data_IF_880176488050
#
_entry.id   IF_880176488050
#
_cell.length_a   1.000
_cell.length_b   1.000
_cell.length_c   1.000
_cell.angle_alpha   90.00
_cell.angle_beta   90.00
_cell.angle_gamma   90.00
#
_symmetry.space_group_name_H-M   'P 1'
#
loop_
_entity.id
_entity.type
_entity.pdbx_description
1 polymer ?
#
# COMPACT_ATOMS: atom_id res chain seq x y z
N UNK A 1 16.84 -13.38 44.88
CA UNK A 1 17.50 -12.14 44.81
C UNK A 1 16.79 -10.79 44.65
N UNK A 2 16.79 -10.14 45.20
CA UNK A 2 15.87 -8.59 45.10
C UNK A 2 16.05 -7.98 43.60
N UNK A 3 15.21 -8.42 42.58
CA UNK A 3 15.36 -7.94 41.27
C UNK A 3 15.01 -6.31 41.56
N UNK A 4 15.65 -6.14 40.26
CA UNK A 4 16.35 -4.23 40.37
C UNK A 4 15.92 -3.47 39.03
N UNK A 5 14.54 -2.65 38.85
CA UNK A 5 14.83 -2.05 37.64
C UNK A 5 15.59 -0.77 37.33
N UNK A 6 16.10 -0.24 36.20
CA UNK A 6 16.47 0.64 35.96
C UNK A 6 16.16 0.93 34.70
N UNK A 7 16.04 2.40 34.56
CA UNK A 7 15.70 3.10 33.35
C UNK A 7 16.94 4.66 32.90
N UNK A 8 16.74 5.05 31.90
CA UNK A 8 17.81 5.98 31.51
C UNK A 8 17.17 6.90 30.07
N UNK A 9 18.08 7.95 29.78
CA UNK A 9 17.43 8.52 28.41
C UNK A 9 16.54 9.86 28.90
N UNK A 10 15.98 9.99 27.65
CA UNK A 10 14.53 10.99 27.68
C UNK A 10 13.34 11.00 28.82
N UNK A 11 13.27 11.91 29.32
CA UNK A 11 12.67 11.96 30.61
C UNK A 11 11.55 13.29 30.83
N UNK A 12 11.09 13.59 29.83
CA UNK A 12 10.97 14.96 29.63
C UNK A 12 9.10 14.40 30.57
N UNK A 13 8.52 13.88 30.39
CA UNK A 13 7.46 13.47 30.73
C UNK A 13 7.12 11.91 32.23
N UNK A 14 8.23 12.09 32.45
CA UNK A 14 8.44 10.97 33.47
C UNK A 14 8.59 9.65 33.79
N UNK A 15 9.13 9.28 31.92
CA UNK A 15 8.90 7.65 31.76
C UNK A 15 10.51 7.10 31.92
N UNK A 16 11.78 7.51 32.84
CA UNK A 16 12.09 6.74 33.35
C UNK A 16 11.63 6.29 35.35
N UNK A 17 10.56 6.87 35.59
CA UNK A 17 10.06 6.71 36.41
C UNK A 17 10.51 6.80 37.91
N UNK A 18 11.86 7.97 38.14
CA UNK A 18 12.54 8.73 39.05
C UNK A 18 11.89 9.33 39.90
N UNK A 19 10.46 9.58 39.65
CA UNK A 19 9.90 11.00 39.76
C UNK A 19 10.44 12.15 39.90
N UNK A 20 10.55 12.53 38.76
CA UNK A 20 11.27 13.69 38.35
C UNK A 20 11.29 13.54 36.59
N UNK A 21 11.21 14.83 36.02
CA UNK A 21 10.74 14.99 34.49
C UNK A 21 12.40 15.37 33.83
N UNK A 22 13.47 15.30 34.61
CA UNK A 22 15.15 15.44 34.89
C UNK A 22 15.49 14.15 33.82
N UNK A 23 15.96 14.52 32.44
CA UNK A 23 17.09 13.68 31.72
C UNK A 23 17.88 12.89 32.48
N UNK A 24 17.57 11.36 32.14
CA UNK A 24 18.58 10.61 33.38
C UNK A 24 20.05 10.00 32.13
N UNK A 25 21.05 10.85 31.99
CA UNK A 25 22.13 10.39 30.98
C UNK A 25 22.87 8.52 31.52
N UNK A 26 22.41 8.33 32.49
CA UNK A 26 22.76 7.18 33.24
C UNK A 26 22.12 6.24 33.79
N UNK A 27 21.93 4.64 33.71
CA UNK A 27 20.93 3.54 34.67
C UNK A 27 20.61 4.37 36.06
N UNK A 28 19.20 4.84 35.87
CA UNK A 28 18.87 5.36 37.43
C UNK A 28 17.48 4.16 37.80
N UNK A 29 17.87 3.63 39.42
CA UNK A 29 16.64 2.75 39.66
C UNK A 29 15.02 3.40 39.60
N UNK A 30 14.21 3.07 39.02
CA UNK A 30 12.95 3.24 39.13
C UNK A 30 12.77 3.13 40.89
N UNK A 31 11.67 4.62 41.18
CA UNK A 31 11.20 4.58 42.26
C UNK A 31 10.26 3.73 42.86
N UNK A 32 10.47 3.82 44.55
CA UNK A 32 10.01 2.74 45.40
C UNK A 32 8.60 2.04 45.31
N UNK A 33 8.06 2.38 43.78
CA UNK A 33 6.69 1.04 43.99
C UNK A 33 7.06 -0.25 43.20
N UNK A 34 8.07 -0.27 42.69
CA UNK A 34 8.61 -1.56 41.87
C UNK A 34 9.79 -2.51 43.24
N UNK A 35 10.44 -1.91 43.89
CA UNK A 35 11.59 -2.22 44.48
C UNK A 35 11.61 -3.93 45.51
N UNK A 36 9.84 -3.69 46.04
CA UNK A 36 9.69 -5.12 46.74
C UNK A 36 9.08 -6.23 45.55
N UNK A 37 9.15 -5.70 44.47
CA UNK A 37 8.12 -6.73 43.71
C UNK A 37 8.64 -7.06 42.58
N UNK A 38 8.65 -8.51 42.42
CA UNK A 38 9.42 -9.43 40.92
C UNK A 38 8.67 -8.56 39.50
N UNK A 39 9.52 -7.91 38.27
CA UNK A 39 9.27 -7.82 37.62
C UNK A 39 9.89 -8.21 36.61
N UNK A 40 8.38 -8.94 35.41
CA UNK A 40 8.74 -10.43 34.34
C UNK A 40 8.91 -9.76 32.73
N UNK A 41 8.06 -8.81 33.11
CA UNK A 41 7.83 -7.80 31.72
C UNK A 41 8.10 -6.47 31.74
N UNK A 42 8.76 -5.89 30.65
CA UNK A 42 8.76 -4.39 30.66
C UNK A 42 8.92 -3.85 28.73
N UNK A 43 7.65 -3.02 29.12
CA UNK A 43 7.82 -2.46 27.18
C UNK A 43 7.91 -0.68 27.61
N UNK A 44 8.25 -0.23 26.29
CA UNK A 44 8.37 0.97 26.55
C UNK A 44 7.62 1.12 25.22
N UNK A 45 6.81 2.58 25.05
CA UNK A 45 5.86 3.47 24.50
C UNK A 45 7.12 4.14 24.45
N UNK A 46 6.55 5.50 23.01
CA UNK A 46 7.65 6.76 23.04
C UNK A 46 7.81 7.43 23.89
N UNK A 47 7.17 7.99 25.06
CA UNK A 47 7.26 8.48 26.09
C UNK A 47 6.65 8.04 27.31
N UNK A 48 6.72 6.67 27.23
CA UNK A 48 5.56 6.20 28.79
C UNK A 48 6.39 4.43 28.93
N UNK A 49 6.10 3.96 30.11
CA UNK A 49 6.82 2.63 30.38
C UNK A 49 5.49 2.01 31.11
N UNK A 50 5.64 0.67 30.74
CA UNK A 50 4.64 -0.13 31.39
C UNK A 50 5.86 -1.73 32.25
N UNK A 51 4.98 -2.14 32.97
CA UNK A 51 5.93 -3.59 33.62
C UNK A 51 4.73 -4.46 33.82
N UNK A 52 5.07 -5.68 33.97
CA UNK A 52 4.20 -6.44 34.67
C UNK A 52 4.69 -7.31 35.64
N UNK A 53 4.15 -7.39 36.83
CA UNK A 53 4.87 -8.21 37.86
C UNK A 53 4.42 -9.75 37.26
N UNK A 54 5.02 -10.08 38.42
CA UNK A 54 5.10 -12.13 38.64
C UNK A 54 3.33 -12.20 39.04
N UNK A 55 2.81 -11.73 40.02
CA UNK A 55 1.20 -12.11 40.51
C UNK A 55 0.67 -11.59 38.89
N UNK A 56 1.31 -11.00 38.10
CA UNK A 56 0.19 -10.44 37.00
C UNK A 56 -0.57 -8.90 36.96
N UNK A 57 -0.01 -8.47 38.08
CA UNK A 57 -0.49 -6.98 38.06
C UNK A 57 0.47 -5.80 36.95
N UNK A 58 -0.10 -5.29 36.47
CA UNK A 58 0.31 -3.82 35.49
C UNK A 58 0.61 -2.95 36.30
N UNK A 59 1.89 -2.07 36.25
CA UNK A 59 2.22 -0.72 36.41
C UNK A 59 2.67 0.26 35.06
N UNK A 60 2.10 1.56 35.24
CA UNK A 60 2.87 2.32 34.24
C UNK A 60 2.98 3.57 34.70
N UNK A 61 4.39 4.32 33.87
CA UNK A 61 4.41 5.50 33.88
C UNK A 61 4.65 6.39 32.87
N UNK A 62 4.89 7.67 32.46
CA UNK A 62 5.72 8.43 32.00
C UNK A 62 4.37 9.00 31.15
N UNK A 63 4.17 9.47 29.92
CA UNK A 63 3.04 10.39 29.00
C UNK A 63 1.79 9.40 29.04
N UNK A 64 0.72 10.22 29.17
CA UNK A 64 -0.62 9.74 29.58
C UNK A 64 -1.44 10.67 28.85
N UNK A 65 -1.18 11.18 27.67
CA UNK A 65 -2.11 12.19 27.27
C UNK A 65 -3.09 11.81 26.59
N UNK A 66 -2.98 10.14 25.78
CA UNK A 66 -3.43 9.50 24.75
C UNK A 66 -4.78 8.82 26.09
N UNK A 67 -4.21 8.22 27.46
CA UNK A 67 -4.68 7.39 27.89
C UNK A 67 -3.74 6.10 27.95
N UNK A 68 -2.49 6.28 27.56
CA UNK A 68 -2.17 4.95 27.20
C UNK A 68 -1.29 4.17 29.07
N UNK A 69 -1.32 5.28 29.58
CA UNK A 69 -1.26 4.33 30.37
C UNK A 69 -2.43 3.43 31.41
N UNK A 70 -3.63 3.50 31.38
CA UNK A 70 -4.22 2.71 31.02
C UNK A 70 -5.36 3.43 32.33
N UNK A 71 -5.35 4.53 33.01
CA UNK A 71 -5.71 4.89 34.12
C UNK A 71 -7.07 5.47 34.82
N UNK A 72 -8.02 5.53 33.78
CA UNK A 72 -8.83 5.90 33.21
C UNK A 72 -9.07 7.37 33.12
N UNK A 73 -7.87 8.23 33.21
CA UNK A 73 -7.73 9.63 32.59
C UNK A 73 -6.11 10.01 32.20
N UNK A 74 -5.94 10.93 31.39
CA UNK A 74 -5.12 11.47 30.64
C UNK A 74 -3.65 12.42 31.65
N UNK A 75 -4.07 12.19 33.16
CA UNK A 75 -2.49 12.71 33.79
C UNK A 75 -1.10 11.94 33.68
N UNK A 76 0.04 12.81 33.34
CA UNK A 76 1.39 11.88 33.57
C UNK A 76 1.45 11.50 35.12
N UNK A 77 2.43 10.16 34.78
CA UNK A 77 3.14 9.73 36.24
C UNK A 77 4.18 9.51 36.13
N UNK A 78 5.14 10.41 37.14
CA UNK A 78 6.62 10.69 37.33
C UNK A 78 6.80 9.30 38.15
N UNK A 79 5.94 8.22 38.66
CA UNK A 79 6.33 7.10 39.28
C UNK A 79 5.35 6.16 38.61
N UNK A 80 5.55 4.41 39.06
CA UNK A 80 5.24 3.57 38.39
C UNK A 80 3.77 3.93 39.26
N UNK A 81 2.28 3.65 38.76
CA UNK A 81 1.06 3.71 38.95
C UNK A 81 0.66 2.35 38.29
N UNK A 82 -0.42 1.30 39.27
CA UNK A 82 -1.22 0.41 39.02
C UNK A 82 -2.07 0.76 38.68
N UNK A 83 -2.39 -0.55 37.28
CA UNK A 83 -3.56 -0.43 36.42
C UNK A 83 -4.69 -0.97 36.95
N UNK A 84 -5.18 -0.42 38.00
CA UNK A 84 -6.64 -0.66 38.58
C UNK A 84 -7.57 -1.90 37.82
N UNK A 85 -7.46 -1.18 36.64
CA UNK A 85 -8.69 -1.56 35.73
C UNK A 85 -8.28 -3.07 35.14
N UNK A 86 -7.15 -3.73 35.30
CA UNK A 86 -6.96 -5.23 35.55
C UNK A 86 -6.60 -5.68 36.58
N UNK A 87 -7.55 -5.25 37.88
CA UNK A 87 -7.34 -5.94 39.13
C UNK A 87 -7.33 -7.78 38.88
N UNK A 88 -8.50 -8.21 38.35
CA UNK A 88 -9.05 -9.65 38.20
C UNK A 88 -8.49 -10.39 37.53
N UNK A 89 -7.29 -9.85 36.55
CA UNK A 89 -6.78 -10.70 34.86
C UNK A 89 -5.06 -10.90 35.51
N UNK A 90 -4.86 -11.85 35.26
CA UNK A 90 -3.10 -12.17 35.36
C UNK A 90 -2.29 -11.78 34.42
N UNK A 91 -2.03 -10.70 33.92
CA UNK A 91 -0.74 -10.42 33.07
C UNK A 91 -0.13 -10.76 32.72
N UNK A 92 0.27 -11.77 31.48
CA UNK A 92 2.07 -12.19 31.06
C UNK A 92 2.51 -11.69 30.30
N UNK A 93 2.26 -10.88 29.27
CA UNK A 93 3.28 -10.18 28.35
C UNK A 93 2.10 -8.82 28.05
N UNK A 94 3.01 -7.94 27.71
CA UNK A 94 2.82 -6.30 27.46
C UNK A 94 3.80 -6.03 26.53
N UNK A 95 2.76 -5.13 25.69
CA UNK A 95 3.70 -4.41 24.84
C UNK A 95 3.70 -3.26 24.14
N UNK A 96 3.98 -2.14 24.31
CA UNK A 96 3.81 -0.83 23.75
C UNK A 96 3.97 -0.68 22.40
N UNK A 97 2.77 0.32 21.69
CA UNK A 97 3.11 0.91 20.25
C UNK A 97 3.73 2.26 20.31
N UNK A 98 3.68 3.41 19.73
CA UNK A 98 4.06 4.48 19.62
C UNK A 98 3.08 5.19 21.25
N UNK A 99 1.55 4.95 21.15
CA UNK A 99 1.16 5.84 22.46
C UNK A 99 -0.34 5.25 22.34
N UNK A 100 -0.04 3.46 21.77
CA UNK A 100 -0.97 2.28 22.57
C UNK A 100 -0.31 1.25 23.05
N UNK A 101 -0.92 0.59 23.97
CA UNK A 101 -0.27 -0.74 24.92
C UNK A 101 -1.53 -1.78 24.77
N UNK A 102 -0.66 -2.92 24.36
CA UNK A 102 -1.67 -4.12 24.14
C UNK A 102 -1.11 -5.23 25.47
N UNK A 103 -2.12 -5.86 26.50
CA UNK A 103 -1.61 -6.92 27.21
C UNK A 103 -2.41 -8.27 27.04
N UNK A 104 -1.94 -9.62 27.33
CA UNK A 104 -1.90 -10.64 26.67
C UNK A 104 -1.95 -11.34 28.45
N UNK A 105 -3.09 -11.88 28.76
CA UNK A 105 -3.54 -12.61 29.86
C UNK A 105 -2.88 -13.77 29.81
N UNK A 106 -2.91 -14.63 31.08
CA UNK A 106 -2.22 -16.04 31.29
C UNK A 106 -3.47 -16.64 30.66
N UNK A 107 -4.88 -16.20 30.51
CA UNK A 107 -6.18 -16.98 30.00
C UNK A 107 -6.38 -16.72 28.39
N UNK A 108 -5.04 -16.07 27.94
CA UNK A 108 -5.19 -15.62 26.44
C UNK A 108 -6.27 -14.58 25.66
N UNK A 109 -6.60 -13.59 26.81
CA UNK A 109 -7.07 -12.72 26.42
C UNK A 109 -6.28 -11.54 26.27
N UNK A 110 -6.80 -10.59 25.34
CA UNK A 110 -6.36 -9.64 24.64
C UNK A 110 -7.13 -8.18 25.19
N UNK A 111 -6.37 -7.93 26.02
CA UNK A 111 -6.71 -5.95 26.62
C UNK A 111 -6.09 -5.31 25.88
N UNK A 112 -6.25 -3.91 25.22
CA UNK A 112 -5.93 -2.77 24.61
C UNK A 112 -6.26 -1.51 25.14
N UNK A 113 -5.67 -0.51 25.34
CA UNK A 113 -5.68 0.76 25.48
C UNK A 113 -5.11 1.81 24.91
N UNK A 114 -5.16 3.35 25.02
CA UNK A 114 -4.58 4.40 24.74
C UNK A 114 -4.84 5.30 23.39
N UNK A 115 -4.17 5.38 22.41
CA UNK A 115 -4.39 6.01 21.09
C UNK A 115 -4.79 5.07 20.45
N UNK A 116 -6.08 5.93 19.66
CA UNK A 116 -6.56 4.78 18.86
C UNK A 116 -6.59 4.99 17.41
N UNK A 117 -6.06 6.85 16.90
CA UNK A 117 -7.09 7.40 16.03
C UNK A 117 -6.52 6.48 14.35
N UNK A 118 -6.08 5.56 14.30
CA UNK A 118 -5.47 4.80 12.85
C UNK A 118 -6.60 3.19 13.02
N UNK A 119 -7.04 2.91 14.12
CA UNK A 119 -8.06 1.66 14.68
C UNK A 119 -7.07 0.92 15.51
N UNK A 120 -5.63 1.44 15.58
CA UNK A 120 -4.75 0.62 16.67
C UNK A 120 -5.33 -0.11 17.52
N UNK A 121 -6.15 -0.08 18.15
CA UNK A 121 -6.79 -0.84 19.37
C UNK A 121 -7.92 -1.95 19.05
N UNK A 122 -7.81 -2.20 17.51
CA UNK A 122 -9.13 -3.17 17.00
C UNK A 122 -10.43 -2.93 17.56
N UNK A 123 -11.30 -1.80 18.49
CA UNK A 123 -12.44 -1.75 18.69
C UNK A 123 -13.63 -1.29 17.74
N UNK A 124 -12.99 -1.60 16.36
CA UNK A 124 -14.08 -1.13 15.34
C UNK A 124 -14.38 0.50 15.48
N UNK A 125 -13.57 1.18 16.17
CA UNK A 125 -14.05 2.71 15.53
C UNK A 125 -12.07 3.58 16.11
N UNK A 126 -12.17 4.85 16.18
CA UNK A 126 -11.36 5.56 15.95
C UNK A 126 -11.08 6.25 17.37
N UNK A 127 -11.60 5.54 18.58
CA UNK A 127 -11.90 6.77 19.98
C UNK A 127 -10.78 6.12 20.64
N UNK A 128 -9.65 7.09 21.47
CA UNK A 128 -8.68 6.77 22.25
C UNK A 128 -9.19 6.05 23.47
N UNK A 129 -8.88 5.14 24.27
CA UNK A 129 -9.34 4.73 25.61
C UNK A 129 -8.42 4.62 26.32
N UNK A 130 -8.94 5.38 27.56
CA UNK A 130 -8.36 6.08 28.83
C UNK A 130 -8.55 4.44 29.61
N UNK A 131 -9.09 3.82 29.85
CA UNK A 131 -8.84 2.12 30.68
C UNK A 131 -8.62 1.28 29.25
N UNK A 132 -8.32 -0.16 29.58
CA UNK A 132 -7.92 -1.34 28.90
C UNK A 132 -9.58 -1.89 28.66
N UNK A 133 -9.49 -2.13 27.71
CA UNK A 133 -10.51 -2.87 26.90
C UNK A 133 -10.06 -4.37 26.10
N UNK A 134 -11.04 -5.11 26.59
CA UNK A 134 -11.20 -6.96 25.79
C UNK A 134 -11.31 -6.40 24.34
N UNK A 135 -10.90 -6.75 23.34
CA UNK A 135 -10.48 -6.53 21.84
C UNK A 135 -11.12 -7.91 20.98
N UNK A 136 -10.14 -8.93 21.36
CA UNK A 136 -10.97 -10.10 20.31
C UNK A 136 -11.71 -10.80 21.34
N UNK A 137 -13.10 -11.35 20.64
CA UNK A 137 -14.23 -11.83 21.18
C UNK A 137 -13.96 -13.39 20.51
N UNK A 138 -13.71 -13.90 19.23
CA UNK A 138 -13.38 -15.03 19.09
C UNK A 138 -12.94 -16.04 20.01
N UNK A 139 -13.36 -17.08 20.15
CA UNK A 139 -13.01 -18.13 21.16
C UNK A 139 -11.93 -18.78 21.11
N UNK A 140 -10.82 -17.83 20.35
CA UNK A 140 -9.58 -18.53 20.44
C UNK A 140 -8.40 -17.85 21.28
N UNK A 141 -7.57 -18.58 21.96
CA UNK A 141 -6.83 -18.09 22.55
C UNK A 141 -5.81 -17.43 22.50
N UNK A 142 -5.32 -16.21 22.58
CA UNK A 142 -4.49 -15.30 21.61
C UNK A 142 -2.82 -16.21 22.41
N UNK A 143 -1.77 -16.01 21.86
CA UNK A 143 -0.52 -16.98 22.41
C UNK A 143 0.58 -15.66 22.34
N UNK A 144 -0.10 -14.50 21.32
CA UNK A 144 1.29 -14.12 21.09
C UNK A 144 1.01 -12.53 21.32
N UNK A 145 1.37 -11.37 21.19
CA UNK A 145 1.12 -10.34 20.99
C UNK A 145 2.01 -9.46 20.61
N UNK A 146 2.10 -8.20 19.53
CA UNK A 146 3.40 -7.12 19.29
C UNK A 146 2.80 -5.79 18.88
N UNK A 147 3.34 -4.94 18.72
CA UNK A 147 2.95 -3.79 18.66
C UNK A 147 4.38 -2.86 17.83
N UNK A 148 4.02 -2.26 17.14
CA UNK A 148 5.62 -1.47 16.27
C UNK A 148 5.54 0.32 17.26
N UNK A 149 7.08 0.33 17.55
CA UNK A 149 6.79 1.70 18.66
C UNK A 149 6.72 2.86 17.28
N UNK A 150 7.52 2.62 15.56
CA UNK A 150 7.44 3.75 14.86
C UNK A 150 6.17 3.74 14.69
N UNK A 151 5.14 2.38 14.53
CA UNK A 151 4.05 2.82 13.51
C UNK A 151 2.58 2.48 14.02
N UNK A 152 1.35 2.69 13.42
CA UNK A 152 0.20 2.73 14.93
C UNK A 152 -0.47 1.35 14.57
N UNK A 153 0.37 0.46 14.51
CA UNK A 153 0.21 -0.77 14.12
C UNK A 153 0.39 -1.55 15.02
N UNK A 154 -0.57 -2.75 15.36
CA UNK A 154 -0.76 -4.14 16.22
C UNK A 154 -1.49 -5.19 15.46
N UNK A 155 -0.65 -6.28 16.16
CA UNK A 155 -1.14 -8.19 15.42
C UNK A 155 -0.60 -8.43 16.85
N UNK A 156 -1.38 -9.75 16.24
CA UNK A 156 -1.24 -10.95 17.54
C UNK A 156 -1.91 -11.96 16.55
N UNK A 157 -1.42 -13.36 17.43
CA UNK A 157 -1.26 -14.51 17.07
C UNK A 157 -2.45 -15.82 18.36
N UNK A 158 -3.09 -16.32 17.13
CA UNK A 158 -3.97 -17.20 18.63
C UNK A 158 -3.08 -18.46 18.50
N UNK A 159 -3.78 -19.70 19.58
CA UNK A 159 -3.35 -20.99 19.08
C UNK A 159 -2.93 -21.81 17.88
N UNK A 160 -3.80 -21.69 17.37
CA UNK A 160 -3.80 -22.41 16.16
C UNK A 160 -3.42 -21.81 14.96
N UNK A 161 -2.71 -20.71 14.93
CA UNK A 161 -1.55 -20.06 14.26
C UNK A 161 -1.91 -18.62 13.01
N UNK A 162 -3.12 -18.41 13.70
CA UNK A 162 -3.71 -17.43 12.86
C UNK A 162 -3.38 -16.25 13.14
N UNK A 163 -2.57 -15.21 12.40
CA UNK A 163 -1.97 -13.92 12.64
C UNK A 163 -2.94 -12.89 12.23
N UNK A 164 -3.44 -11.99 13.23
CA UNK A 164 -3.88 -11.08 12.52
C UNK A 164 -3.33 -9.77 13.37
N UNK A 165 -3.75 -8.31 11.96
CA UNK A 165 -3.33 -7.20 12.22
C UNK A 165 -4.48 -6.58 12.27
N UNK A 166 -3.52 -4.72 12.92
CA UNK A 166 -4.98 -3.64 12.57
C UNK A 166 -3.95 -2.86 13.16
N UNK A 167 -4.72 -1.37 13.17
CA UNK A 167 -4.52 0.00 12.90
C UNK A 167 -3.81 0.45 11.20
N UNK A 168 -2.61 1.11 11.47
CA UNK A 168 -1.85 1.86 10.25
C UNK A 168 -1.39 0.83 9.43
N UNK A 169 -2.02 0.30 8.39
CA UNK A 169 -1.44 -0.72 7.34
C UNK A 169 -1.17 0.13 5.98
N UNK A 170 -0.37 -0.19 5.82
CA UNK A 170 -0.01 0.83 4.21
C UNK A 170 -0.66 1.95 4.13
N UNK A 171 -0.87 2.86 4.94
CA UNK A 171 -1.00 4.09 4.92
C UNK A 171 -2.96 3.79 5.29
N UNK A 172 -3.20 2.50 5.25
CA UNK A 172 -5.14 2.15 5.52
C UNK A 172 -5.16 2.24 7.17
N UNK A 173 -6.23 2.84 7.78
CA UNK A 173 -6.96 2.40 9.06
C UNK A 173 -7.63 1.21 9.06
N UNK A 174 -7.24 0.30 9.55
CA UNK A 174 -8.15 -1.33 9.74
C UNK A 174 -8.32 -1.10 11.47
N UNK A 175 -9.48 -0.75 11.37
CA UNK A 175 -10.45 -0.77 13.03
C UNK A 175 -10.59 -1.82 13.52
N UNK A 176 -10.60 -2.89 13.26
CA UNK A 176 -10.42 -4.19 13.61
C UNK A 176 -9.47 -5.40 13.43
N UNK A 177 -9.21 -6.49 14.16
CA UNK A 177 -8.12 -7.35 13.48
C UNK A 177 -8.75 -8.29 12.36
N UNK A 178 -8.07 -7.98 11.36
CA UNK A 178 -8.03 -8.50 9.92
C UNK A 178 -6.79 -9.70 10.35
N UNK A 179 -7.56 -10.95 9.78
CA UNK A 179 -6.86 -12.22 9.61
C UNK A 179 -5.81 -11.96 8.20
N UNK A 180 -4.49 -12.56 8.66
CA UNK A 180 -3.80 -12.33 7.72
C UNK A 180 -2.83 -13.67 6.87
N UNK A 181 -2.77 -13.84 5.56
CA UNK A 181 -1.71 -14.80 5.57
C UNK A 181 -0.33 -15.44 6.30
N UNK A 182 0.25 -14.55 7.11
CA UNK A 182 1.13 -14.84 8.06
C UNK A 182 0.88 -15.97 8.60
N UNK A 183 2.33 -16.48 9.00
CA UNK A 183 3.07 -17.53 9.98
C UNK A 183 3.35 -16.75 11.63
N UNK A 184 3.74 -15.04 11.54
CA UNK A 184 4.29 -14.82 12.08
C UNK A 184 3.69 -13.64 12.45
N UNK A 185 3.97 -12.93 13.71
CA UNK A 185 3.67 -11.16 13.75
C UNK A 185 4.60 -10.69 13.47
N UNK A 186 5.48 -10.74 13.20
CA UNK A 186 6.81 -10.16 12.71
C UNK A 186 6.80 -9.99 11.26
N UNK A 187 6.23 -10.67 10.18
CA UNK A 187 6.61 -10.46 8.99
C UNK A 187 5.14 -9.68 8.99
N UNK A 188 4.02 -9.17 9.51
CA UNK A 188 3.35 -8.10 10.19
C UNK A 188 3.76 -6.78 9.58
N UNK A 189 5.16 -6.62 10.62
CA UNK A 189 5.66 -5.02 10.23
C UNK A 189 6.54 -5.22 9.53
N UNK A 190 7.11 -6.24 8.74
CA UNK A 190 7.82 -6.34 7.61
C UNK A 190 7.24 -5.92 6.61
N UNK A 191 5.88 -6.21 6.45
CA UNK A 191 4.88 -5.89 5.10
C UNK A 191 4.26 -4.98 5.16
N UNK A 192 3.65 -4.74 6.51
CA UNK A 192 2.51 -3.21 6.73
C UNK A 192 3.19 -2.36 7.28
N UNK A 193 3.90 -2.26 8.08
CA UNK A 193 4.15 -1.11 8.95
C UNK A 193 5.13 0.04 8.23
N UNK A 194 5.23 1.36 8.17
CA UNK A 194 5.80 2.15 7.88
C UNK A 194 6.69 3.35 8.79
N UNK A 195 7.66 3.03 8.81
CA UNK A 195 8.93 2.41 7.94
C UNK A 195 8.62 0.61 8.12
N UNK A 196 8.86 -0.20 7.76
CA UNK A 196 9.08 -1.78 7.29
C UNK A 196 9.89 -1.88 8.47
N UNK A 197 9.54 -3.16 9.62
CA UNK A 197 10.51 -3.02 10.28
C UNK A 197 10.83 -4.88 10.51
N UNK A 198 11.67 -5.41 10.65
CA UNK A 198 12.18 -6.62 11.31
C UNK A 198 13.61 -6.82 11.37
N UNK A 199 13.30 -7.94 12.49
CA UNK A 199 14.39 -8.32 13.20
C UNK A 199 15.01 -9.35 12.39
N UNK A 200 14.80 -9.92 11.38
CA UNK A 200 15.24 -11.17 10.32
C UNK A 200 15.04 -10.92 9.09
N UNK A 201 15.74 -11.69 8.26
CA UNK A 201 16.10 -10.97 7.03
C UNK A 201 15.04 -11.57 6.26
N UNK A 202 14.04 -11.16 5.90
CA UNK A 202 13.01 -11.48 5.05
C UNK A 202 13.39 -12.24 3.51
N UNK A 203 13.20 -13.87 3.91
CA UNK A 203 13.27 -14.42 2.37
C UNK A 203 11.89 -14.25 2.11
N UNK A 204 11.99 -13.48 0.36
CA UNK A 204 10.77 -13.61 -0.09
C UNK A 204 10.87 -15.13 -0.89
N UNK A 205 10.57 -15.73 -0.42
CA UNK A 205 10.00 -17.08 -1.39
C UNK A 205 9.21 -16.37 -3.09
N UNK A 206 9.58 -16.62 -4.01
CA UNK A 206 8.95 -16.21 -4.83
C UNK A 206 7.62 -16.96 -5.32
N UNK A 207 6.90 -16.78 -4.06
CA UNK A 207 5.59 -17.48 -4.62
C UNK A 207 5.41 -16.91 -5.89
N UNK A 208 4.90 -17.53 -6.98
CA UNK A 208 4.37 -17.55 -8.26
C UNK A 208 3.03 -16.32 -8.76
N UNK A 209 2.73 -15.71 -7.80
CA UNK A 209 1.85 -14.54 -7.77
C UNK A 209 2.23 -13.67 -8.83
N UNK A 210 1.60 -13.78 -9.91
CA UNK A 210 1.49 -12.44 -10.69
C UNK A 210 1.80 -11.31 -9.92
N UNK A 211 2.43 -10.26 -10.71
CA UNK A 211 2.22 -8.53 -10.22
C UNK A 211 0.91 -8.10 -10.62
N UNK A 212 0.33 -7.04 -9.91
CA UNK A 212 -0.56 -6.98 -10.66
C UNK A 212 -1.13 -6.14 -11.88
N UNK A 213 0.13 -5.86 -12.38
CA UNK A 213 0.33 -5.43 -14.31
C UNK A 213 -0.11 -6.76 -15.09
N UNK A 214 0.54 -8.25 -14.17
CA UNK A 214 0.28 -8.91 -15.11
C UNK A 214 -0.89 -9.75 -14.95
N UNK A 215 -1.40 -9.89 -13.44
CA UNK A 215 -2.94 -10.00 -13.11
C UNK A 215 -3.77 -9.62 -14.11
N UNK A 216 -3.52 -7.94 -14.38
CA UNK A 216 -4.54 -7.04 -15.23
C UNK A 216 -4.37 -7.75 -16.47
N UNK A 217 -3.31 -7.89 -16.95
CA UNK A 217 -2.83 -8.59 -18.32
C UNK A 217 -4.08 -9.72 -18.49
N UNK A 218 -3.62 -10.47 -17.47
CA UNK A 218 -4.27 -11.79 -17.99
C UNK A 218 -5.44 -11.35 -18.27
N UNK A 219 -6.43 -10.20 -17.33
CA UNK A 219 -7.92 -10.61 -17.33
C UNK A 219 -8.23 -9.57 -18.22
N UNK A 220 -7.44 -8.96 -19.67
CA UNK A 220 -7.68 -8.20 -20.33
C UNK A 220 -8.73 -9.32 -21.85
N UNK A 221 -9.49 -8.86 -22.04
CA UNK A 221 -10.41 -9.32 -22.91
C UNK A 221 -10.94 -10.96 -22.46
N UNK A 222 -11.29 -11.25 -21.10
CA UNK A 222 -11.48 -12.27 -20.53
C UNK A 222 -13.39 -12.06 -20.54
N UNK A 223 -14.22 -13.21 -21.11
CA UNK A 223 -15.87 -13.02 -20.84
C UNK A 223 -16.21 -12.83 -19.95
N UNK A 224 -15.38 -13.43 -18.78
CA UNK A 224 -16.29 -14.24 -17.53
C UNK A 224 -16.43 -13.44 -16.41
N UNK A 225 -15.30 -12.08 -16.22
CA UNK A 225 -15.13 -11.27 -15.61
C UNK A 225 -15.26 -9.89 -15.80
N UNK A 226 -15.23 -9.29 -17.03
CA UNK A 226 -16.27 -8.69 -18.15
C UNK A 226 -17.30 -7.96 -17.48
N UNK A 227 -17.55 -6.40 -17.70
CA UNK A 227 -18.94 -5.70 -17.19
C UNK A 227 -19.09 -4.74 -18.14
N UNK A 228 -18.57 -4.70 -19.35
CA UNK A 228 -18.62 -3.88 -20.32
C UNK A 228 -18.00 -4.99 -21.78
N UNK A 229 -18.37 -4.79 -23.12
CA UNK A 229 -17.66 -5.35 -24.09
C UNK A 229 -17.97 -3.83 -25.06
N UNK A 230 -17.25 -4.15 -26.14
CA UNK A 230 -17.13 -2.97 -27.32
C UNK A 230 -17.04 -3.76 -27.90
N UNK A 231 -17.72 -3.66 -29.55
CA UNK A 231 -18.28 -4.10 -30.76
C UNK A 231 -17.21 -3.16 -31.70
N UNK A 232 -16.50 -3.61 -32.21
CA UNK A 232 -15.66 -3.23 -33.74
C UNK A 232 -15.71 -4.03 -34.80
N UNK A 233 -15.67 -3.91 -35.79
CA UNK A 233 -15.99 -4.43 -36.84
C UNK A 233 -16.23 -5.76 -37.02
N UNK A 234 -17.61 -5.99 -36.24
CA UNK A 234 -18.10 -7.41 -35.95
C UNK A 234 -17.93 -8.12 -35.12
N UNK A 235 -16.33 -7.91 -34.56
CA UNK A 235 -16.04 -8.53 -32.82
C UNK A 235 -16.11 -7.87 -32.04
N UNK A 236 -16.44 -8.53 -30.58
CA UNK A 236 -16.32 -8.20 -29.30
C UNK A 236 -14.54 -8.13 -28.50
N UNK A 237 -14.76 -7.24 -27.89
CA UNK A 237 -13.80 -6.96 -26.65
C UNK A 237 -14.03 -6.45 -24.99
N UNK A 238 -13.76 -7.50 -24.57
CA UNK A 238 -14.36 -7.90 -23.59
C UNK A 238 -13.06 -7.04 -22.46
N UNK A 239 -14.00 -6.02 -21.59
CA UNK A 239 -13.17 -5.21 -20.44
C UNK A 239 -14.45 -4.87 -19.18
N UNK A 240 -13.46 -4.10 -18.57
CA UNK A 240 -13.71 -3.56 -16.92
C UNK A 240 -13.73 -2.20 -17.21
N UNK A 241 -15.15 -1.38 -16.36
CA UNK A 241 -15.43 0.14 -16.33
C UNK A 241 -14.56 0.26 -15.27
N UNK A 242 -14.21 -0.55 -14.01
CA UNK A 242 -13.41 0.42 -13.25
C UNK A 242 -11.82 0.76 -13.88
N UNK A 243 -11.33 0.09 -14.56
CA UNK A 243 -9.81 -0.22 -15.13
C UNK A 243 -10.09 0.77 -16.36
N UNK A 244 -11.14 1.31 -16.71
CA UNK A 244 -11.49 2.34 -17.70
C UNK A 244 -11.63 3.42 -17.05
N UNK A 245 -12.35 3.71 -15.81
CA UNK A 245 -12.64 5.04 -14.96
C UNK A 245 -11.23 5.38 -14.40
N UNK A 246 -10.59 4.11 -14.32
CA UNK A 246 -9.03 4.61 -13.24
C UNK A 246 -8.15 5.38 -14.54
N UNK A 247 -7.91 4.63 -15.57
CA UNK A 247 -7.06 4.81 -16.44
C UNK A 247 -7.14 5.95 -17.47
N UNK A 248 -8.61 6.42 -17.87
CA UNK A 248 -8.86 7.15 -19.00
C UNK A 248 -10.10 8.22 -18.28
N UNK A 249 -9.30 9.38 -19.12
CA UNK A 249 -10.19 10.41 -18.01
C UNK A 249 -11.76 10.75 -19.01
N UNK A 250 -11.84 10.39 -20.37
CA UNK A 250 -12.39 10.42 -21.18
C UNK A 250 -13.52 9.06 -20.69
N UNK A 251 -13.16 8.21 -20.72
CA UNK A 251 -14.24 6.88 -20.32
C UNK A 251 -14.74 7.22 -18.68
N UNK A 252 -13.83 7.76 -17.75
CA UNK A 252 -14.39 8.59 -16.58
C UNK A 252 -15.41 9.53 -16.34
N UNK A 253 -15.56 10.22 -17.29
CA UNK A 253 -16.50 11.68 -17.77
C UNK A 253 -17.53 10.77 -18.34
N UNK A 254 -17.28 9.80 -19.45
CA UNK A 254 -18.50 9.43 -19.86
C UNK A 254 -19.73 8.36 -18.67
N UNK A 255 -18.21 8.08 -18.02
CA UNK A 255 -19.41 7.38 -17.28
C UNK A 255 -20.34 7.92 -16.12
N UNK A 256 -19.93 9.31 -15.72
CA UNK A 256 -20.26 10.10 -14.70
C UNK A 256 -21.47 10.80 -15.02
N UNK A 257 -21.57 11.71 -16.70
CA UNK A 257 -22.29 12.08 -17.01
C UNK A 257 -23.98 11.51 -18.12
N UNK A 258 -23.75 10.36 -18.61
CA UNK A 258 -24.92 9.92 -19.13
C UNK A 258 -25.20 8.39 -19.30
N UNK A 259 -24.59 8.05 -18.37
CA UNK A 259 -25.04 6.19 -17.62
C UNK A 259 -25.66 6.34 -16.06
N UNK A 260 -26.95 6.09 -16.85
CA UNK A 260 -27.90 5.11 -15.57
C UNK A 260 -27.37 3.80 -16.02
N UNK A 261 -27.04 3.01 -14.54
CA UNK A 261 -26.77 1.61 -15.21
C UNK A 261 -26.88 0.70 -15.45
N UNK A 262 -28.17 0.60 -16.04
CA UNK A 262 -28.64 -0.60 -16.88
C UNK A 262 -29.11 -0.42 -18.58
N UNK A 263 -28.66 0.29 -19.50
CA UNK A 263 -28.98 0.81 -20.32
C UNK A 263 -27.94 -0.07 -21.61
N UNK A 264 -26.24 -0.06 -21.57
CA UNK A 264 -25.72 -0.81 -22.50
C UNK A 264 -24.29 -1.66 -22.20
N UNK A 265 -24.74 -2.87 -22.28
CA UNK A 265 -23.64 -3.91 -22.05
C UNK A 265 -22.48 -4.29 -23.53
N UNK A 266 -23.29 -3.11 -24.68
CA UNK A 266 -22.62 -2.99 -25.31
C UNK A 266 -21.99 -1.75 -25.86
N UNK A 267 -21.15 -0.95 -26.14
CA UNK A 267 -20.56 -0.06 -27.00
C UNK A 267 -20.30 -0.14 -28.50
N UNK A 268 -20.59 0.16 -29.20
CA UNK A 268 -20.30 0.39 -30.83
C UNK A 268 -19.56 1.23 -31.41
N UNK A 269 -18.18 0.86 -31.76
CA UNK A 269 -17.44 1.78 -32.58
C UNK A 269 -16.97 1.65 -33.64
N UNK A 270 -17.15 2.35 -34.28
CA UNK A 270 -17.31 2.25 -36.19
C UNK A 270 -16.27 3.06 -36.79
N UNK A 271 -15.28 4.50 -35.88
CA UNK A 271 -14.81 5.46 -36.33
C UNK A 271 -12.73 4.64 -36.74
N UNK A 272 -12.99 3.51 -35.52
CA UNK A 272 -11.61 3.16 -35.35
C UNK A 272 -11.64 1.26 -35.97
N UNK A 273 -10.19 1.14 -36.46
CA UNK A 273 -10.49 -0.33 -36.92
C UNK A 273 -10.71 -1.41 -35.57
N UNK A 274 -10.36 -2.46 -35.45
CA UNK A 274 -9.99 -3.13 -34.41
C UNK A 274 -8.81 -3.46 -34.00
N UNK A 275 -7.68 -3.54 -34.89
CA UNK A 275 -6.50 -3.65 -34.45
C UNK A 275 -6.07 -2.60 -33.44
N UNK A 276 -6.65 -1.22 -33.76
CA UNK A 276 -6.15 0.12 -33.47
C UNK A 276 -6.39 0.27 -31.75
N UNK A 277 -8.30 -0.42 -31.64
CA UNK A 277 -9.04 -0.05 -30.90
C UNK A 277 -8.60 -0.82 -29.64
N UNK A 278 -8.27 -2.34 -30.10
CA UNK A 278 -8.27 -3.62 -29.31
C UNK A 278 -6.36 -2.79 -28.74
N UNK A 279 -5.80 -2.41 -29.30
CA UNK A 279 -4.14 -1.64 -28.74
C UNK A 279 -4.44 -0.67 -27.93
N UNK A 280 -5.05 0.02 -28.51
CA UNK A 280 -5.70 1.10 -26.88
C UNK A 280 -6.13 0.29 -25.94
N UNK A 281 -6.77 -0.31 -26.11
CA UNK A 281 -7.60 -0.92 -24.79
C UNK A 281 -6.79 -1.69 -23.81
N UNK A 282 -5.42 -2.23 -24.40
CA UNK A 282 -4.59 -3.14 -23.71
C UNK A 282 -3.42 -2.45 -23.72
N UNK A 283 -3.38 -1.15 -23.91
CA UNK A 283 -2.59 0.02 -23.38
C UNK A 283 -2.85 0.40 -22.05
N UNK A 284 -4.22 0.43 -21.50
CA UNK A 284 -5.13 0.65 -20.13
C UNK A 284 -4.57 0.20 -19.40
N UNK A 285 -4.34 -1.61 -19.97
CA UNK A 285 -4.16 -2.60 -18.83
C UNK A 285 -2.82 -2.75 -18.53
N UNK A 286 -2.00 -2.95 -19.40
CA UNK A 286 -0.62 -2.79 -19.31
C UNK A 286 0.51 -1.65 -19.65
N UNK A 287 -0.27 -0.63 -19.96
CA UNK A 287 1.21 0.51 -19.69
C UNK A 287 1.71 0.36 -21.66
N UNK A 288 1.67 -1.12 -22.03
CA UNK A 288 2.41 -0.81 -23.65
C UNK A 288 1.46 -1.31 -24.62
N UNK A 289 2.32 -0.89 -25.78
CA UNK A 289 1.32 -0.89 -26.68
C UNK A 289 2.38 -1.84 -28.17
N UNK A 290 1.57 -2.99 -28.30
CA UNK A 290 2.34 -3.68 -29.53
C UNK A 290 1.71 -3.45 -31.24
N UNK A 291 2.07 -2.73 -31.59
CA UNK A 291 1.02 -2.54 -33.20
C UNK A 291 2.32 -2.11 -34.06
N UNK A 292 2.39 -2.59 -35.33
CA UNK A 292 3.19 -2.13 -36.29
C UNK A 292 3.03 -0.36 -36.45
N UNK A 293 3.97 0.59 -37.30
CA UNK A 293 3.80 1.45 -37.65
C UNK A 293 3.06 1.88 -38.46
N UNK A 294 2.74 1.43 -38.79
CA UNK A 294 1.51 2.01 -39.74
C UNK A 294 0.29 2.10 -38.88
N UNK A 295 -0.52 1.28 -38.39
CA UNK A 295 -1.71 0.77 -37.16
C UNK A 295 -1.31 1.83 -35.89
N UNK A 296 -0.26 1.93 -35.79
CA UNK A 296 0.10 3.23 -34.68
C UNK A 296 -0.29 4.53 -35.23
N UNK A 297 -0.28 5.07 -36.58
CA UNK A 297 -1.03 5.95 -36.56
C UNK A 297 -2.59 6.16 -36.26
N UNK A 298 -3.57 5.42 -36.81
CA UNK A 298 -4.83 5.33 -36.13
C UNK A 298 -4.75 5.30 -34.37
N UNK A 299 -3.97 4.87 -34.28
CA UNK A 299 -3.96 4.70 -32.69
C UNK A 299 -3.38 6.29 -32.57
N UNK A 300 -2.57 6.67 -32.82
CA UNK A 300 -2.01 8.50 -32.53
C UNK A 300 -3.40 9.04 -32.35
N UNK A 301 -4.24 8.75 -33.38
CA UNK A 301 -5.41 9.73 -33.97
C UNK A 301 -6.27 9.40 -32.54
N UNK A 302 -6.81 8.57 -31.87
CA UNK A 302 -7.07 7.71 -30.88
C UNK A 302 -6.78 8.54 -29.58
N UNK A 303 -5.47 8.55 -29.41
CA UNK A 303 -4.96 8.87 -28.06
C UNK A 303 -5.00 10.57 -28.11
N UNK A 304 -4.90 11.23 -29.32
CA UNK A 304 -5.23 12.57 -29.35
C UNK A 304 -6.69 13.10 -28.96
N UNK A 305 -7.75 12.15 -29.79
CA UNK A 305 -9.34 12.12 -29.52
C UNK A 305 -9.46 12.09 -28.40
N UNK A 306 -9.16 11.35 -27.24
CA UNK A 306 -8.74 11.28 -26.05
C UNK A 306 -8.16 11.69 -24.93
N UNK A 307 -7.68 12.56 -25.69
CA UNK A 307 -6.42 13.32 -24.85
C UNK A 307 -5.13 12.72 -23.69
N UNK A 308 -5.04 11.16 -24.55
CA UNK A 308 -4.04 10.58 -24.13
C UNK A 308 -2.38 11.00 -23.85
N UNK A 309 -2.25 11.98 -23.31
CA UNK A 309 -0.23 12.09 -23.42
C UNK A 309 0.63 11.33 -23.30
N UNK A 310 0.59 10.67 -22.27
CA UNK A 310 1.35 9.55 -22.50
C UNK A 310 1.59 8.20 -23.50
N UNK A 311 0.32 7.86 -23.99
CA UNK A 311 -0.22 7.08 -25.38
C UNK A 311 0.77 8.20 -26.62
N UNK A 312 0.22 9.37 -26.41
CA UNK A 312 0.45 9.99 -27.90
C UNK A 312 2.41 9.80 -28.11
N UNK A 313 3.04 10.49 -27.21
CA UNK A 313 4.21 9.80 -26.90
C UNK A 313 4.45 8.90 -27.18
N UNK A 314 4.65 7.93 -27.06
CA UNK A 314 4.35 6.26 -27.09
C UNK A 314 4.71 6.02 -28.44
N UNK A 315 3.03 6.21 -29.16
CA UNK A 315 2.90 5.93 -30.52
C UNK A 315 3.85 6.70 -31.41
N UNK A 316 4.01 7.68 -31.45
CA UNK A 316 5.04 8.87 -31.94
C UNK A 316 6.60 8.33 -31.87
N UNK A 317 7.25 7.81 -30.80
CA UNK A 317 8.23 7.06 -30.62
C UNK A 317 8.55 5.57 -31.74
N UNK A 318 7.11 4.84 -31.45
CA UNK A 318 7.11 3.81 -32.08
C UNK A 318 6.90 4.38 -33.82
N UNK A 319 6.21 5.17 -34.32
CA UNK A 319 6.44 5.82 -35.82
C UNK A 319 7.70 5.76 -36.25
N UNK A 320 8.34 6.60 -35.16
CA UNK A 320 9.84 7.14 -35.70
C UNK A 320 10.51 5.95 -35.22
N UNK A 321 10.53 4.85 -34.70
CA UNK A 321 11.61 3.61 -34.87
C UNK A 321 11.08 2.36 -35.97
N UNK A 322 9.84 3.42 -36.83
CA UNK A 322 9.36 1.87 -37.65
C UNK A 322 9.21 2.14 -39.06
N UNK A 323 9.96 3.71 -39.30
CA UNK A 323 10.03 4.15 -40.36
C UNK A 323 10.95 3.61 -41.68
N UNK A 324 10.38 3.29 -42.59
CA UNK A 324 11.05 2.00 -44.07
C UNK A 324 10.97 2.96 -45.06
N UNK A 325 11.60 2.81 -46.25
CA UNK A 325 11.65 3.17 -47.54
C UNK A 325 10.43 3.73 -48.05
N UNK A 326 9.44 2.24 -47.69
CA UNK A 326 8.16 1.95 -48.42
C UNK A 326 7.06 2.48 -47.61
N UNK A 327 7.41 2.85 -46.18
CA UNK A 327 6.26 3.88 -45.76
C UNK A 327 6.41 5.04 -45.19
N UNK A 328 7.60 5.77 -45.29
CA UNK A 328 7.83 6.74 -45.19
C UNK A 328 7.01 7.83 -46.09
N UNK A 329 5.98 7.72 -46.62
CA UNK A 329 5.29 9.04 -47.74
C UNK A 329 3.73 9.23 -46.76
N UNK A 330 3.44 7.71 -46.42
CA UNK A 330 1.87 6.96 -45.07
C UNK A 330 2.98 8.34 -44.04
N UNK A 331 3.51 7.47 -43.45
CA UNK A 331 4.34 8.03 -42.03
C UNK A 331 4.57 9.34 -42.27
N UNK A 332 5.18 10.58 -43.44
CA UNK A 332 5.20 11.73 -43.27
C UNK A 332 4.04 12.43 -43.62
N UNK A 333 2.68 12.03 -44.43
CA UNK A 333 1.19 12.31 -44.34
C UNK A 333 0.53 12.43 -43.02
N UNK A 334 0.92 11.86 -42.16
CA UNK A 334 0.52 11.37 -40.97
C UNK A 334 1.36 12.62 -39.75
N UNK A 335 2.46 12.71 -40.04
CA UNK A 335 3.31 13.48 -39.21
C UNK A 335 2.85 15.31 -39.82
N UNK A 336 3.00 15.58 -40.39
CA UNK A 336 2.05 17.10 -41.34
C UNK A 336 0.54 17.02 -41.16
N UNK A 337 -0.31 15.91 -40.72
CA UNK A 337 -1.51 16.14 -40.33
C UNK A 337 -1.81 16.56 -38.80
N UNK A 338 -0.74 15.97 -37.81
CA UNK A 338 -0.76 15.85 -36.46
C UNK A 338 0.42 17.30 -35.88
N UNK A 339 0.35 18.02 -36.42
CA UNK A 339 1.24 19.17 -36.00
C UNK A 339 2.59 18.52 -35.24
N UNK A 340 2.62 17.84 -35.22
CA UNK A 340 4.14 17.21 -34.38
C UNK A 340 5.60 17.53 -34.81
N UNK A 341 5.75 18.75 -34.80
CA UNK A 341 7.46 19.15 -34.91
C UNK A 341 8.35 18.32 -34.94
N UNK A 342 8.38 17.37 -33.76
CA UNK A 342 9.41 16.36 -33.69
C UNK A 342 9.58 15.74 -34.69
N UNK A 343 8.33 15.05 -35.18
CA UNK A 343 7.96 14.23 -35.88
C UNK A 343 8.30 14.69 -37.72
N UNK A 344 8.00 16.10 -37.69
CA UNK A 344 8.20 16.49 -39.13
C UNK A 344 9.44 16.86 -39.38
N UNK A 345 10.61 17.14 -38.60
CA UNK A 345 12.22 17.21 -38.99
C UNK A 345 12.53 15.53 -39.26
N UNK A 346 11.92 14.20 -38.66
CA UNK A 346 12.81 13.29 -38.31
C UNK A 346 12.33 12.68 -39.47
N UNK A 347 10.84 12.60 -40.10
CA UNK A 347 9.96 11.95 -41.84
C UNK A 347 10.72 12.86 -42.34
N UNK A 348 11.24 14.22 -42.65
CA UNK A 348 11.67 14.85 -43.77
C UNK A 348 13.01 14.43 -43.84
N UNK A 349 13.65 14.21 -43.06
CA UNK A 349 15.55 13.62 -42.62
C UNK A 349 15.47 12.55 -43.32
N UNK A 350 14.29 11.56 -43.32
CA UNK A 350 14.12 10.14 -43.70
C UNK A 350 13.77 10.43 -45.22
N UNK A 351 12.70 11.07 -45.46
CA UNK A 351 11.96 11.42 -46.59
C UNK A 351 13.32 11.88 -47.47
N UNK A 352 14.70 12.78 -47.24
CA UNK A 352 15.66 12.99 -47.90
C UNK A 352 16.76 12.10 -48.39
N UNK A 353 16.58 10.97 -47.26
CA UNK A 353 17.50 9.62 -47.55
C UNK A 353 17.27 8.74 -48.59
N UNK A 354 16.28 8.57 -48.27
CA UNK A 354 15.50 7.88 -49.00
C UNK A 354 15.39 7.79 -51.10
N UNK A 355 15.22 9.25 -51.05
CA UNK A 355 15.70 10.05 -52.05
C UNK A 355 17.09 10.29 -52.68
N UNK A 356 17.35 9.98 -51.81
CA UNK A 356 19.05 9.82 -51.93
C UNK A 356 19.04 8.63 -52.41
N UNK A 357 19.11 7.55 -51.64
CA UNK A 357 19.16 6.14 -51.91
C UNK A 357 18.77 5.67 -53.34
N UNK A 358 18.07 6.07 -53.64
CA UNK A 358 16.65 6.01 -54.45
C UNK A 358 17.52 6.59 -55.84
N UNK A 359 18.70 7.60 -55.70
CA UNK A 359 18.77 8.05 -57.13
C UNK A 359 20.57 7.50 -57.01
N UNK A 360 20.74 7.02 -55.92
CA UNK A 360 22.42 6.25 -55.95
C UNK A 360 22.22 5.04 -56.49
N UNK A 361 20.42 4.09 -56.43
CA UNK A 361 20.65 3.27 -56.89
C UNK A 361 20.13 2.97 -58.84
N UNK A 362 19.44 4.40 -58.96
CA UNK A 362 18.89 4.42 -60.14
C UNK A 362 20.69 5.34 -61.16
N UNK A 363 21.35 5.82 -60.29
CA UNK A 363 22.72 6.40 -60.84
C UNK A 363 23.38 4.59 -61.30
N UNK A 364 23.40 4.37 -60.45
CA UNK A 364 24.32 2.65 -60.62
C UNK A 364 23.41 1.84 -61.43
N UNK A 365 22.57 1.86 -61.88
CA UNK A 365 21.70 0.95 -62.68
C UNK A 365 22.04 1.85 -64.63
N UNK A 366 22.22 2.97 -64.40
CA UNK A 366 22.13 3.71 -65.43
C UNK A 366 24.04 3.91 -66.18
N UNK A 367 24.58 3.46 -65.37
CA UNK A 367 26.35 3.19 -65.09
C UNK A 367 26.47 1.79 -65.59
N UNK A 368 25.25 1.00 -65.55
CA UNK A 368 25.31 -0.52 -66.42
C UNK A 368 24.85 -1.17 -67.05
N UNK A 369 24.33 0.50 -67.90
CA UNK A 369 24.13 0.13 -69.65
C UNK A 369 24.75 0.89 -70.29
#
# INVERSE_FOLDING_TARGET
MAQQVFAWGYNNCGQVGSGSTANQPTPRKVTNCLHIKRVVSIACGQTSSMAVLDNGEVYGWGYNGNGQLGLGNNGNQLTPVRVAALHSVCVNQIVCGYAHTLALTDEGLLYAWGANTYGQLGTGNKNNLLSPAHIMVEKERVVEIAACHSAHTSAAKTQGGHVYMWGQCRGQSVTLPHLTHFSSTDDVFACFATPAVTWRLLSVEHEDFLTVAESLKKEFDSPETADLKFRIDGKYIHVHKAVLKIRCEHFRSMFQSYWNEDMKEVIEIDQFSYPVYRAFLQYLYTDAVDLPPEDAIGLLDLATSYCENRLKKLCQHIIKRGITVENAFSLFSAAVRYDAESLNEWAFGSLKFCVYVHFLEVKNHIIRL
#
